data_IF_931500625593
#
_entry.id   IF_931500625593
#
_cell.length_a   1.000
_cell.length_b   1.000
_cell.length_c   1.000
_cell.angle_alpha   90.00
_cell.angle_beta   90.00
_cell.angle_gamma   90.00
#
_symmetry.space_group_name_H-M   'P 1'
#
loop_
_entity.id
_entity.type
_entity.pdbx_description
1 polymer ?
#
# COMPACT_ATOMS: atom_id res chain seq x y z
N UNK A 1 -0.44 -8.09 7.55
CA UNK A 1 -2.13 -6.92 7.56
C UNK A 1 -3.04 -7.38 7.25
N UNK A 2 -4.13 -6.85 7.29
CA UNK A 2 -5.14 -7.18 7.04
C UNK A 2 -6.20 -6.55 5.88
N UNK A 3 -7.08 -7.38 5.37
CA UNK A 3 -7.73 -7.46 4.57
C UNK A 3 -9.28 -7.36 4.31
N UNK A 4 -10.30 -6.34 4.29
CA UNK A 4 -11.65 -6.84 4.16
C UNK A 4 -11.95 -7.07 2.55
N UNK A 5 -12.43 -8.34 2.23
CA UNK A 5 -13.02 -8.27 1.04
C UNK A 5 -13.90 -8.91 0.76
N UNK A 6 -14.38 -9.92 -0.54
CA UNK A 6 -15.52 -10.84 -0.85
C UNK A 6 -15.47 -11.24 -2.06
N UNK A 7 -15.60 -12.96 -2.14
CA UNK A 7 -15.81 -13.36 -3.05
C UNK A 7 -16.13 -13.31 -4.81
N UNK A 8 -14.83 -13.22 -5.43
CA UNK A 8 -15.48 -12.66 -6.72
C UNK A 8 -15.80 -13.46 -7.65
N UNK A 9 -15.42 -14.96 -7.17
CA UNK A 9 -16.25 -16.04 -7.69
C UNK A 9 -17.38 -16.05 -7.83
N UNK A 10 -18.00 -16.00 -6.54
CA UNK A 10 -19.62 -16.18 -6.02
C UNK A 10 -20.52 -14.83 -7.33
N UNK A 11 -19.48 -13.55 -7.64
CA UNK A 11 -20.33 -12.45 -8.19
C UNK A 11 -20.15 -13.24 -9.81
N UNK A 12 -19.37 -13.87 -10.54
CA UNK A 12 -19.24 -14.22 -11.50
C UNK A 12 -20.30 -15.67 -11.96
N UNK A 13 -20.61 -16.43 -10.63
CA UNK A 13 -21.76 -17.04 -10.59
C UNK A 13 -23.25 -16.51 -9.88
N UNK A 14 -23.44 -15.62 -9.69
CA UNK A 14 -24.37 -15.43 -9.12
C UNK A 14 -24.94 -13.95 -9.66
N UNK A 15 -23.60 -13.12 -10.20
CA UNK A 15 -23.96 -11.62 -10.84
C UNK A 15 -24.54 -10.89 -9.42
N UNK A 16 -24.13 -11.47 -8.25
CA UNK A 16 -23.31 -10.34 -7.10
C UNK A 16 -22.57 -11.33 -6.24
N UNK A 17 -21.57 -10.35 -5.41
CA UNK A 17 -20.77 -11.13 -4.36
C UNK A 17 -21.03 -12.13 -3.46
N UNK A 18 -20.56 -12.83 -2.26
CA UNK A 18 -20.85 -13.40 -1.41
C UNK A 18 -21.84 -12.67 -0.38
N UNK A 19 -21.60 -11.50 -0.31
CA UNK A 19 -22.22 -10.31 1.08
C UNK A 19 -21.59 -11.00 2.26
N UNK A 20 -21.09 -12.22 2.15
CA UNK A 20 -19.96 -12.47 3.15
C UNK A 20 -18.52 -11.84 3.48
N UNK A 21 -18.33 -11.03 4.43
CA UNK A 21 -17.44 -10.21 4.75
C UNK A 21 -15.87 -11.61 5.16
N UNK A 22 -15.46 -10.96 4.18
CA UNK A 22 -13.80 -12.02 4.17
C UNK A 22 -12.94 -11.23 4.88
N UNK A 23 -12.35 -11.78 5.72
CA UNK A 23 -11.26 -10.69 6.58
C UNK A 23 -9.98 -11.98 6.79
N UNK A 24 -9.23 -10.81 5.74
CA UNK A 24 -8.01 -12.39 4.79
C UNK A 24 -6.81 -11.37 5.24
N UNK A 25 -5.87 -12.12 6.11
CA UNK A 25 -4.21 -11.79 6.40
C UNK A 25 -3.44 -11.50 4.79
N UNK A 26 -2.45 -10.47 5.01
CA UNK A 26 -1.56 -10.36 3.84
C UNK A 26 -0.62 -9.97 3.95
N UNK A 27 1.08 -10.54 3.50
CA UNK A 27 2.27 -10.15 4.11
C UNK A 27 2.82 -9.49 2.93
N UNK A 28 4.40 -9.70 2.63
CA UNK A 28 5.32 -8.94 1.60
C UNK A 28 4.54 -8.53 0.51
N UNK A 29 4.22 -10.21 -0.11
CA UNK A 29 3.55 -10.36 -1.53
C UNK A 29 2.78 -9.17 -1.46
N UNK A 30 1.70 -8.82 -0.77
CA UNK A 30 0.75 -8.29 -1.36
C UNK A 30 -0.30 -8.64 -2.00
N UNK A 31 -0.46 -10.24 -1.82
CA UNK A 31 -1.44 -11.40 -2.17
C UNK A 31 -1.73 -11.39 -0.75
N UNK A 32 -3.44 -11.76 -0.68
CA UNK A 32 -4.04 -12.78 0.35
C UNK A 32 -5.02 -13.87 -0.43
N UNK A 33 -4.83 -15.12 0.22
CA UNK A 33 -5.91 -16.05 -0.10
C UNK A 33 -7.20 -16.59 0.26
N UNK A 34 -7.90 -16.19 -0.36
CA UNK A 34 -9.59 -16.71 0.77
C UNK A 34 -9.73 -17.95 -0.19
N UNK A 35 -10.91 -18.31 1.11
CA UNK A 35 -11.74 -19.66 0.73
C UNK A 35 -13.33 -18.75 1.56
N UNK A 36 -14.49 -18.40 0.37
CA UNK A 36 -15.89 -18.56 1.06
C UNK A 36 -16.53 -19.35 1.16
N UNK A 37 -17.82 -19.24 2.34
CA UNK A 37 -18.37 -20.56 2.65
C UNK A 37 -18.83 -21.04 1.64
N UNK A 38 -18.47 -21.02 0.45
CA UNK A 38 -19.28 -21.45 -1.39
C UNK A 38 -17.95 -22.23 -1.30
N UNK A 39 -17.01 -22.49 -0.50
CA UNK A 39 -16.16 -23.35 -0.72
C UNK A 39 -14.74 -22.77 -2.35
N UNK A 40 -15.33 -21.49 -2.90
CA UNK A 40 -14.47 -20.95 -3.76
C UNK A 40 -13.11 -20.33 -3.22
N UNK A 41 -12.37 -20.51 -3.81
CA UNK A 41 -10.25 -20.13 -3.88
C UNK A 41 -10.23 -19.26 -4.52
N UNK A 42 -9.70 -18.06 -4.17
CA UNK A 42 -8.95 -17.15 -4.93
C UNK A 42 -8.29 -16.59 -4.18
N UNK A 43 -7.41 -15.77 -5.06
CA UNK A 43 -6.03 -15.03 -4.61
C UNK A 43 -6.54 -13.53 -5.00
N UNK A 44 -5.74 -12.05 -3.89
CA UNK A 44 -6.73 -11.08 -4.34
C UNK A 44 -5.43 -10.28 -3.58
N UNK A 45 -5.26 -9.63 -4.84
CA UNK A 45 -4.22 -9.01 -5.25
C UNK A 45 -4.29 -7.59 -4.62
N UNK A 46 -2.84 -6.93 -3.65
CA UNK A 46 -3.69 -5.09 -3.31
C UNK A 46 -2.73 -4.44 -4.35
N UNK A 47 -3.66 -3.53 -4.75
CA UNK A 47 -2.54 -2.49 -6.22
C UNK A 47 -2.01 -1.79 -5.66
N UNK A 48 -1.62 -0.89 -4.28
CA UNK A 48 -1.03 -0.39 -3.52
C UNK A 48 0.40 -0.60 -3.29
N UNK A 49 0.89 0.22 -3.55
CA UNK A 49 2.46 0.68 -3.95
C UNK A 49 2.31 0.23 -2.20
N UNK A 50 4.38 0.14 -2.12
CA UNK A 50 4.87 -0.20 -0.68
C UNK A 50 4.78 0.42 0.21
N UNK A 51 4.83 1.60 -0.25
CA UNK A 51 5.13 2.78 0.83
C UNK A 51 3.56 3.22 1.19
N UNK A 52 3.19 3.01 0.53
CA UNK A 52 0.94 3.33 1.18
C UNK A 52 0.84 2.46 2.39
N UNK A 53 1.23 1.09 1.90
CA UNK A 53 0.77 0.21 2.83
C UNK A 53 1.39 -0.07 4.18
N UNK A 54 3.03 0.67 3.87
CA UNK A 54 3.81 0.71 5.34
C UNK A 54 3.50 2.21 5.97
N UNK A 55 2.72 3.36 5.22
CA UNK A 55 1.68 4.15 5.61
C UNK A 55 0.62 3.90 6.88
N UNK A 56 -0.20 3.11 6.16
CA UNK A 56 -1.22 2.83 7.29
C UNK A 56 -0.67 1.80 7.91
N UNK A 57 -0.02 1.03 7.92
CA UNK A 57 0.55 0.18 8.88
C UNK A 57 1.39 1.03 9.96
N UNK A 58 1.93 2.25 10.15
CA UNK A 58 1.97 3.19 10.58
C UNK A 58 0.97 3.80 11.58
N UNK A 59 -0.21 4.19 10.87
CA UNK A 59 -1.55 4.60 11.41
C UNK A 59 -2.23 3.57 12.19
N UNK A 60 -2.49 2.91 11.89
CA UNK A 60 -2.14 1.32 12.80
C UNK A 60 -2.04 1.16 14.24
N UNK A 61 -0.59 0.98 13.81
CA UNK A 61 0.29 1.34 15.10
C UNK A 61 0.36 2.21 15.75
N UNK A 62 0.03 3.60 15.57
CA UNK A 62 -0.45 4.51 16.68
C UNK A 62 -1.01 4.85 17.29
N UNK A 63 -2.53 4.78 16.21
CA UNK A 63 -3.54 4.71 17.30
C UNK A 63 -3.55 3.92 18.47
N UNK A 64 -3.10 2.75 17.95
CA UNK A 64 -3.22 1.73 19.49
C UNK A 64 -1.86 1.85 20.51
N UNK A 65 -1.06 3.16 20.19
CA UNK A 65 0.39 3.36 21.34
C UNK A 65 1.52 2.50 20.81
N UNK A 66 1.35 2.03 19.99
CA UNK A 66 2.65 1.48 19.74
C UNK A 66 3.51 2.56 18.81
N UNK A 67 4.17 3.62 19.66
CA UNK A 67 4.80 4.44 19.07
C UNK A 67 6.28 4.09 18.34
N UNK A 68 6.92 3.04 18.44
CA UNK A 68 8.19 2.43 18.02
C UNK A 68 7.72 2.00 17.10
N UNK A 69 6.89 0.51 16.53
CA UNK A 69 6.32 0.46 15.84
C UNK A 69 6.27 1.20 14.81
N UNK A 70 4.93 2.59 14.84
CA UNK A 70 4.65 3.56 14.37
C UNK A 70 5.60 4.76 13.43
N UNK A 71 6.96 4.47 14.01
CA UNK A 71 7.40 5.31 13.60
C UNK A 71 8.91 4.96 13.04
N UNK A 72 9.11 3.18 13.12
CA UNK A 72 9.39 2.54 11.96
C UNK A 72 8.77 1.91 10.74
N UNK A 73 7.66 2.07 10.80
CA UNK A 73 6.82 2.01 9.76
C UNK A 73 6.72 3.42 8.76
N UNK A 74 6.91 4.04 9.60
CA UNK A 74 7.07 5.69 8.71
C UNK A 74 8.24 5.59 7.80
N UNK A 75 9.11 5.84 8.89
CA UNK A 75 10.79 5.17 8.12
C UNK A 75 10.80 4.66 7.17
N UNK A 76 10.12 3.45 7.10
CA UNK A 76 10.51 2.25 6.10
C UNK A 76 9.19 3.23 5.09
N UNK A 77 8.04 3.49 5.15
CA UNK A 77 7.21 3.94 3.72
C UNK A 77 7.94 5.45 3.28
N UNK A 78 8.81 5.86 3.79
CA UNK A 78 9.63 7.27 3.38
C UNK A 78 10.70 6.42 2.40
N UNK A 79 11.33 4.92 2.90
CA UNK A 79 12.35 4.60 1.90
C UNK A 79 11.86 4.03 0.69
N UNK A 80 10.41 3.64 0.65
CA UNK A 80 9.81 2.66 0.11
C UNK A 80 9.18 3.36 -1.38
N UNK A 81 9.14 5.12 -0.66
CA UNK A 81 8.77 6.25 -1.98
C UNK A 81 9.74 5.88 -2.83
N UNK A 82 11.08 6.34 -2.45
CA UNK A 82 12.53 6.51 -3.76
C UNK A 82 12.66 5.50 -4.24
N UNK A 83 12.16 3.82 -3.88
CA UNK A 83 12.22 2.82 -4.43
C UNK A 83 10.83 2.72 -5.88
N UNK A 84 9.86 3.21 -4.87
CA UNK A 84 8.59 4.03 -6.13
C UNK A 84 9.07 4.92 -7.20
N UNK A 85 9.72 6.13 -6.74
CA UNK A 85 9.91 7.34 -8.09
C UNK A 85 11.07 6.52 -8.73
N UNK A 86 12.34 5.56 -8.03
CA UNK A 86 12.84 5.14 -9.07
C UNK A 86 12.47 4.18 -10.28
N UNK A 87 10.92 3.39 -9.74
CA UNK A 87 10.42 2.45 -11.17
C UNK A 87 9.82 3.61 -11.83
N UNK A 88 9.27 4.79 -11.14
CA UNK A 88 8.33 5.74 -12.38
C UNK A 88 9.86 5.95 -13.19
N UNK A 89 11.10 6.19 -13.26
CA UNK A 89 11.92 6.84 -13.86
C UNK A 89 12.27 5.71 -14.35
N UNK A 90 12.54 4.98 -14.35
CA UNK A 90 12.82 4.05 -15.05
C UNK A 90 11.75 3.47 -16.51
N UNK A 91 10.50 3.69 -16.13
CA UNK A 91 9.44 3.68 -16.92
C UNK A 91 9.86 4.95 -18.05
N UNK A 92 9.67 6.61 -17.35
CA UNK A 92 10.31 7.61 -18.26
C UNK A 92 11.31 7.14 -18.82
N UNK A 93 12.62 6.57 -18.73
CA UNK A 93 14.33 6.38 -19.19
C UNK A 93 13.59 5.01 -20.46
N UNK A 94 12.68 4.86 -20.44
CA UNK A 94 12.76 2.96 -21.00
C UNK A 94 13.20 2.05 -20.88
N UNK A 95 13.54 2.07 -19.70
CA UNK A 95 14.61 1.08 -18.69
C UNK A 95 14.26 -0.29 -19.44
N UNK A 96 14.33 -1.52 -19.64
CA UNK A 96 13.86 -2.51 -20.24
C UNK A 96 14.01 -3.22 -18.62
N UNK A 97 12.52 -4.02 -18.40
CA UNK A 97 11.81 -4.24 -17.14
C UNK A 97 13.34 -5.77 -16.55
N UNK A 98 13.69 -6.03 -17.50
CA UNK A 98 14.90 -7.31 -17.30
C UNK A 98 16.27 -6.51 -16.90
N UNK A 99 16.62 -5.27 -17.18
CA UNK A 99 17.59 -4.72 -17.33
C UNK A 99 17.64 -3.87 -15.70
N UNK A 100 16.38 -3.61 -15.42
CA UNK A 100 16.28 -2.65 -14.36
C UNK A 100 16.18 -3.49 -13.23
N UNK A 101 15.27 -4.95 -13.65
CA UNK A 101 15.85 -6.17 -12.40
C UNK A 101 16.99 -6.77 -11.81
N UNK A 102 17.94 -6.47 -12.91
CA UNK A 102 18.98 -6.86 -12.24
C UNK A 102 19.74 -5.83 -11.87
N UNK A 103 19.70 -4.98 -11.99
CA UNK A 103 20.32 -3.44 -11.86
C UNK A 103 19.76 -3.32 -10.47
N UNK A 104 18.51 -3.14 -9.76
CA UNK A 104 17.87 -2.88 -8.63
C UNK A 104 18.17 -3.89 -7.94
N UNK A 105 18.38 -4.91 -7.96
CA UNK A 105 18.81 -6.11 -7.22
C UNK A 105 19.97 -6.37 -6.65
N UNK A 106 21.18 -5.12 -7.37
CA UNK A 106 22.54 -4.79 -6.79
C UNK A 106 22.28 -3.66 -5.66
N UNK A 107 21.32 -3.11 -5.36
CA UNK A 107 20.74 -2.13 -4.83
C UNK A 107 19.89 -1.74 -3.20
N UNK A 108 19.19 -3.42 -4.06
CA UNK A 108 17.51 -3.58 -2.72
C UNK A 108 17.97 -3.64 -1.50
N UNK A 109 19.56 -4.19 -1.21
CA UNK A 109 19.81 -3.67 0.59
C UNK A 109 20.06 -2.90 0.89
N UNK A 110 20.62 -2.10 -0.08
CA UNK A 110 20.87 -0.39 0.50
C UNK A 110 20.37 0.49 0.34
N UNK A 111 19.82 1.18 1.74
CA UNK A 111 18.51 2.15 1.43
C UNK A 111 20.10 3.77 0.59
N UNK A 112 20.81 3.92 1.43
CA UNK A 112 21.76 4.85 0.77
C UNK A 112 21.81 5.07 -0.27
N UNK A 113 21.99 3.35 -1.71
CA UNK A 113 22.45 3.45 -2.71
C UNK A 113 20.68 3.74 -3.36
N UNK A 114 19.88 3.02 -2.84
CA UNK A 114 18.56 3.79 -3.69
C UNK A 114 18.08 5.18 -3.50
N UNK A 115 18.81 6.09 -2.09
CA UNK A 115 18.23 7.14 -2.33
C UNK A 115 19.59 7.84 -3.35
N UNK A 116 20.76 7.81 -3.73
CA UNK A 116 21.66 8.22 -4.16
C UNK A 116 21.31 8.20 -5.80
N UNK A 117 20.73 6.67 -6.39
CA UNK A 117 19.77 6.32 -7.39
C UNK A 117 18.63 7.70 -7.59
N UNK A 118 17.91 7.82 -7.01
CA UNK A 118 16.66 8.35 -6.33
C UNK A 118 17.35 9.79 -7.17
N UNK A 119 18.56 11.01 -5.91
CA UNK A 119 18.48 11.43 -6.17
C UNK A 119 19.59 12.19 -7.49
N UNK A 120 19.81 11.60 -8.19
CA UNK A 120 20.49 11.85 -9.57
C UNK A 120 19.47 11.55 -10.89
N UNK A 121 18.43 10.47 -10.90
CA UNK A 121 16.99 10.52 -11.30
C UNK A 121 16.46 11.75 -11.38
N UNK A 122 16.01 12.50 -9.97
CA UNK A 122 15.11 13.30 -10.01
C UNK A 122 16.06 14.77 -10.56
N UNK A 123 17.34 14.95 -10.05
CA UNK A 123 17.96 15.90 -11.04
C UNK A 123 18.02 15.84 -12.70
N UNK A 124 18.43 15.02 -12.97
CA UNK A 124 18.35 14.40 -14.70
C UNK A 124 16.57 14.66 -15.07
N UNK A 125 15.51 14.24 -14.07
CA UNK A 125 14.00 14.02 -14.57
C UNK A 125 13.38 15.66 -14.71
N UNK A 126 13.86 16.22 -13.77
CA UNK A 126 13.22 17.86 -13.48
C UNK A 126 14.61 19.01 -13.98
N UNK A 127 15.71 18.49 -13.93
CA UNK A 127 16.94 19.74 -13.82
C UNK A 127 17.30 20.79 -12.13
N UNK A 128 16.18 19.84 -11.21
CA UNK A 128 16.77 20.48 -10.11
C UNK A 128 17.25 19.56 -9.25
N UNK A 129 17.69 20.34 -7.80
CA UNK A 129 18.32 18.97 -6.95
C UNK A 129 17.06 18.78 -6.06
N UNK A 130 16.84 17.47 -5.58
CA UNK A 130 15.86 17.24 -4.29
C UNK A 130 16.70 18.05 -3.17
N UNK A 131 16.29 17.75 -2.17
CA UNK A 131 16.78 18.56 -0.78
C UNK A 131 16.25 17.24 0.12
N UNK A 132 16.78 16.64 0.81
CA UNK A 132 16.49 15.48 1.93
C UNK A 132 16.20 16.48 3.24
N UNK A 133 15.74 15.75 3.92
CA UNK A 133 15.40 16.33 5.19
C UNK A 133 16.77 15.43 6.17
N UNK A 134 17.47 16.24 7.01
CA UNK A 134 18.39 16.15 7.97
C UNK A 134 17.87 15.27 8.99
N UNK A 135 16.74 15.92 9.30
CA UNK A 135 16.02 15.34 10.51
C UNK A 135 15.48 14.04 10.59
N UNK A 136 14.69 13.80 9.11
CA UNK A 136 14.42 12.12 9.18
C UNK A 136 15.05 11.04 9.87
N UNK A 137 16.23 11.00 8.77
CA UNK A 137 17.77 10.12 9.14
C UNK A 137 17.91 9.98 10.71
N UNK A 138 17.95 11.79 11.47
CA UNK A 138 18.12 11.58 12.71
C UNK A 138 17.57 10.93 13.71
N UNK A 139 15.81 10.90 13.68
CA UNK A 139 14.71 9.94 14.75
C UNK A 139 15.09 8.65 14.21
N UNK A 140 15.06 8.26 12.87
CA UNK A 140 14.89 7.03 12.68
C UNK A 140 16.08 6.30 13.01
N UNK A 141 17.11 6.78 12.99
CA UNK A 141 18.35 6.08 13.92
C UNK A 141 18.48 6.02 15.27
N UNK A 142 17.84 6.98 15.66
CA UNK A 142 17.64 6.92 17.46
C UNK A 142 16.58 5.35 17.88
N UNK A 143 15.50 5.87 16.71
CA UNK A 143 14.25 4.65 17.23
C UNK A 143 15.07 3.35 16.74
N UNK A 144 15.40 3.07 15.37
CA UNK A 144 15.89 1.65 15.26
C UNK A 144 17.17 1.09 15.79
N UNK A 145 18.09 2.01 15.96
CA UNK A 145 19.22 1.38 16.24
C UNK A 145 19.70 1.35 17.96
N UNK A 146 19.13 2.73 18.36
CA UNK A 146 18.92 2.91 19.96
C UNK A 146 17.97 2.16 20.71
N UNK A 147 17.13 1.85 19.88
CA UNK A 147 16.06 1.71 20.58
C UNK A 147 14.96 2.94 21.27
N UNK A 148 15.26 3.56 21.14
CA UNK A 148 14.56 4.65 21.61
C UNK A 148 12.99 4.85 21.39
N UNK A 149 12.24 5.01 22.60
CA UNK A 149 10.57 4.54 22.58
C UNK A 149 10.18 6.28 22.48
N UNK A 150 10.13 6.90 21.20
CA UNK A 150 9.41 8.15 21.45
C UNK A 150 7.94 8.78 21.91
N UNK A 151 7.59 9.65 22.35
CA UNK A 151 6.30 9.90 23.03
C UNK A 151 5.19 9.81 21.38
N UNK A 152 4.07 9.73 21.96
CA UNK A 152 3.34 10.11 20.59
C UNK A 152 3.02 11.13 19.80
N UNK A 153 3.27 11.98 20.51
CA UNK A 153 3.70 13.62 19.83
C UNK A 153 5.14 13.80 18.99
N UNK A 154 6.02 13.53 19.00
CA UNK A 154 7.22 12.88 18.03
C UNK A 154 6.97 12.49 16.93
N UNK A 155 6.31 11.12 17.66
CA UNK A 155 5.89 10.07 16.23
C UNK A 155 5.27 11.08 15.40
N UNK A 156 3.82 12.17 15.83
CA UNK A 156 3.03 12.82 15.11
C UNK A 156 3.74 13.63 14.44
N UNK A 157 4.75 14.34 14.65
CA UNK A 157 5.62 15.75 14.03
C UNK A 157 6.30 14.73 13.13
N UNK A 158 7.07 13.52 13.54
CA UNK A 158 7.62 12.83 12.34
C UNK A 158 6.69 12.21 11.62
N UNK A 159 5.49 11.70 11.23
CA UNK A 159 4.97 11.38 10.55
C UNK A 159 4.28 12.36 9.66
N UNK A 160 4.12 13.80 10.00
CA UNK A 160 3.88 15.06 9.09
C UNK A 160 5.11 15.10 8.37
N UNK A 161 6.02 14.98 9.05
CA UNK A 161 7.54 15.41 7.68
C UNK A 161 7.32 14.13 6.52
N UNK A 162 7.51 13.34 7.15
CA UNK A 162 6.96 11.82 6.13
C UNK A 162 6.72 12.40 5.20
N UNK A 163 5.17 12.18 5.55
CA UNK A 163 4.20 12.34 4.85
C UNK A 163 4.16 13.35 3.99
N UNK A 164 4.18 14.84 3.96
CA UNK A 164 4.40 15.80 3.17
C UNK A 164 5.53 15.17 2.14
N UNK A 165 6.76 14.72 2.90
CA UNK A 165 7.42 14.65 1.68
C UNK A 165 7.37 13.58 0.60
N UNK A 166 6.59 12.11 1.28
CA UNK A 166 5.94 11.32 0.19
C UNK A 166 4.91 12.28 -0.63
N UNK A 167 4.12 13.01 0.06
CA UNK A 167 2.90 14.07 -0.80
C UNK A 167 3.79 14.74 -1.99
N UNK A 168 5.04 15.21 -1.40
CA UNK A 168 5.93 16.17 -2.57
C UNK A 168 5.88 15.64 -3.67
N UNK A 169 6.68 14.36 -3.41
CA UNK A 169 7.27 13.36 -4.32
C UNK A 169 6.26 13.00 -5.19
N UNK A 170 5.07 12.15 -4.69
CA UNK A 170 4.37 11.51 -5.31
C UNK A 170 3.29 13.06 -6.07
N UNK A 171 3.28 14.01 -5.76
CA UNK A 171 2.49 15.01 -6.62
C UNK A 171 3.26 15.23 -7.90
N UNK A 172 4.79 15.49 -7.66
CA UNK A 172 5.72 15.95 -8.70
C UNK A 172 5.34 15.20 -9.55
N UNK A 173 5.59 13.87 -9.43
CA UNK A 173 5.82 12.49 -10.60
C UNK A 173 4.13 11.89 -11.36
N UNK A 174 3.39 12.74 -10.24
CA UNK A 174 1.98 12.40 -11.00
C UNK A 174 1.46 13.67 -12.07
N UNK A 175 1.81 14.86 -11.70
CA UNK A 175 2.15 15.92 -12.63
C UNK A 175 3.29 15.71 -14.00
N UNK A 176 4.03 14.95 -13.69
CA UNK A 176 5.09 15.02 -15.03
C UNK A 176 5.23 13.58 -15.60
N UNK A 177 4.34 12.68 -14.89
CA UNK A 177 4.91 11.33 -15.54
C UNK A 177 3.87 10.16 -15.19
N UNK A 178 2.21 10.99 -15.53
CA UNK A 178 1.33 9.96 -15.28
C UNK A 178 1.35 8.90 -15.48
N UNK A 179 1.84 8.75 -17.16
CA UNK A 179 1.74 7.28 -17.51
C UNK A 179 2.35 6.50 -17.38
N UNK A 180 3.74 7.05 -16.66
CA UNK A 180 5.23 6.55 -16.55
C UNK A 180 4.59 5.50 -14.63
N UNK A 181 3.42 6.52 -13.82
CA UNK A 181 3.21 6.02 -12.66
C UNK A 181 2.12 4.50 -13.03
N UNK A 182 1.24 4.23 -14.11
CA UNK A 182 0.63 3.84 -14.41
C UNK A 182 1.66 2.37 -15.05
N UNK A 183 2.33 2.67 -16.09
CA UNK A 183 2.88 1.56 -16.62
C UNK A 183 3.96 0.92 -15.45
N UNK A 184 4.49 1.97 -14.43
CA UNK A 184 5.02 0.84 -13.14
C UNK A 184 4.01 -0.06 -12.31
N UNK A 185 2.62 0.40 -12.09
CA UNK A 185 2.21 0.20 -11.55
C UNK A 185 1.43 -1.41 -12.08
N UNK A 186 1.25 -1.14 -13.89
CA UNK A 186 1.22 -2.66 -14.36
C UNK A 186 2.40 -3.58 -14.09
N UNK A 187 3.83 -2.76 -14.10
CA UNK A 187 4.51 -3.69 -14.02
C UNK A 187 4.57 -4.85 -12.31
N UNK A 188 4.51 -3.86 -11.24
CA UNK A 188 3.85 -4.96 -10.09
C UNK A 188 2.97 -5.58 -10.18
N UNK A 189 1.75 -5.15 -10.60
CA UNK A 189 0.97 -6.38 -10.78
C UNK A 189 1.42 -7.43 -11.86
N UNK A 190 1.64 -7.17 -12.93
CA UNK A 190 2.53 -8.52 -13.85
C UNK A 190 3.05 -9.38 -12.89
N UNK A 191 4.14 -9.11 -12.26
CA UNK A 191 4.72 -9.68 -11.29
C UNK A 191 4.14 -10.39 -9.88
N UNK A 192 3.27 -9.60 -9.44
CA UNK A 192 2.21 -10.14 -8.51
C UNK A 192 1.60 -11.49 -8.92
N UNK A 193 1.25 -10.78 -10.00
CA UNK A 193 0.44 -12.15 -11.36
C UNK A 193 0.71 -13.31 -11.37
N UNK A 194 2.31 -13.35 -11.82
CA UNK A 194 2.88 -14.34 -11.82
C UNK A 194 3.07 -15.06 -10.80
N UNK A 195 3.52 -14.74 -9.68
CA UNK A 195 3.53 -15.23 -8.54
C UNK A 195 1.84 -16.05 -8.24
N UNK A 196 1.16 -15.94 -8.38
CA UNK A 196 -0.24 -16.81 -8.36
C UNK A 196 -0.13 -18.50 -9.15
N UNK A 197 -0.67 -19.06 -8.36
CA UNK A 197 -0.35 -20.79 -9.24
C UNK A 197 -1.69 -20.71 -10.35
N UNK A 198 -1.30 -21.42 -11.75
CA UNK A 198 -2.08 -21.41 -12.19
C UNK A 198 -3.77 -22.00 -12.60
N UNK A 199 -4.37 -21.89 -12.73
CA UNK A 199 -5.79 -21.96 -12.39
C UNK A 199 -6.31 -21.14 -11.68
N UNK A 200 -5.64 -20.65 -10.56
CA UNK A 200 -5.90 -19.97 -9.19
C UNK A 200 -7.14 -18.65 -9.72
N UNK A 201 -8.58 -18.96 -9.68
CA UNK A 201 -9.14 -17.24 -9.84
C UNK A 201 -8.37 -15.89 -9.38
N UNK A 202 -8.43 -14.61 -9.37
CA UNK A 202 -7.69 -13.71 -8.83
C UNK A 202 -8.63 -12.60 -8.99
N UNK A 203 -8.52 -11.31 -8.47
CA UNK A 203 -8.70 -10.29 -8.22
C UNK A 203 -8.11 -9.12 -7.62
N UNK A 204 -8.01 -8.05 -8.23
CA UNK A 204 -7.45 -6.63 -7.34
C UNK A 204 -8.31 -5.67 -6.90
N UNK A 205 -7.68 -5.42 -5.61
CA UNK A 205 -8.09 -4.60 -4.85
C UNK A 205 -7.33 -3.27 -4.36
N UNK A 206 -7.74 -2.19 -3.65
CA UNK A 206 -6.98 -1.16 -3.25
C UNK A 206 -7.25 -0.99 -1.51
N UNK A 207 -6.59 -1.30 -0.79
CA UNK A 207 -6.57 -1.03 0.61
C UNK A 207 -6.50 0.00 1.80
N UNK A 208 -6.06 1.07 0.89
CA UNK A 208 -5.50 1.96 1.87
C UNK A 208 -6.21 3.18 2.10
N UNK A 209 -6.58 3.53 3.32
CA UNK A 209 -7.17 4.48 3.26
C UNK A 209 -6.73 6.32 4.14
N UNK A 210 -5.44 5.47 4.15
CA UNK A 210 -4.24 6.79 4.84
C UNK A 210 -3.81 7.49 3.51
N UNK A 211 -3.47 7.23 2.22
CA UNK A 211 -3.13 8.12 1.36
C UNK A 211 -2.76 6.45 -0.09
N UNK A 212 -3.64 7.03 -0.95
CA UNK A 212 -4.42 6.76 -2.08
C UNK A 212 -3.68 7.47 -3.43
N UNK A 213 -2.33 6.87 -4.02
CA UNK A 213 -1.77 7.14 -4.97
C UNK A 213 -3.13 7.09 -6.44
N UNK A 214 -3.68 6.25 -6.40
CA UNK A 214 -4.56 6.03 -7.91
C UNK A 214 -6.07 6.78 -7.32
N UNK A 215 -6.28 7.11 -6.39
CA UNK A 215 -7.50 8.22 -5.98
C UNK A 215 -7.71 9.52 -5.33
N UNK A 216 -8.28 10.21 -4.88
CA UNK A 216 -8.67 11.44 -4.62
C UNK A 216 -6.78 12.16 -3.97
N UNK A 217 -6.61 13.26 -4.06
CA UNK A 217 -5.26 13.38 -2.78
C UNK A 217 -5.09 13.27 -1.99
N UNK A 218 -4.23 13.16 -1.78
CA UNK A 218 -4.08 12.74 -0.16
C UNK A 218 -4.67 14.01 1.03
N UNK A 219 -4.49 13.36 1.89
CA UNK A 219 -5.08 14.40 3.37
C UNK A 219 -3.98 15.43 3.74
N UNK A 220 -4.43 16.92 3.24
CA UNK A 220 -3.24 18.06 3.81
C UNK A 220 -2.25 17.74 4.79
N UNK A 221 -2.48 16.76 6.34
CA UNK A 221 -1.63 16.17 7.36
C UNK A 221 -1.66 14.94 7.52
N UNK A 222 -1.01 14.51 8.21
CA UNK A 222 -0.73 13.10 8.73
C UNK A 222 -1.72 13.29 10.14
N UNK A 223 -2.02 13.70 10.45
CA UNK A 223 -3.26 13.70 11.69
C UNK A 223 -4.61 13.97 11.31
N UNK A 224 -4.70 14.65 9.75
CA UNK A 224 -6.28 14.21 9.00
C UNK A 224 -6.05 12.99 8.38
N UNK A 225 -5.15 12.05 7.90
CA UNK A 225 -4.79 10.93 7.28
C UNK A 225 -5.33 9.99 8.30
N UNK A 226 -4.72 10.23 9.89
CA UNK A 226 -5.00 9.13 10.80
C UNK A 226 -6.73 9.10 11.39
N UNK A 227 -7.14 10.53 11.03
CA UNK A 227 -8.34 11.07 11.35
C UNK A 227 -9.81 10.03 10.46
N UNK A 228 -8.87 10.67 9.19
CA UNK A 228 -9.94 10.02 7.43
C UNK A 228 -9.59 7.97 7.78
N UNK A 229 -8.79 7.55 8.12
CA UNK A 229 -8.75 6.17 8.41
C UNK A 229 -9.02 5.45 9.32
N UNK A 230 -9.44 6.27 10.72
CA UNK A 230 -10.23 6.03 12.12
C UNK A 230 -11.63 6.19 10.89
N UNK A 231 -12.20 7.12 10.83
CA UNK A 231 -13.56 6.90 10.36
C UNK A 231 -13.58 6.15 8.95
N UNK A 232 -12.66 5.31 8.22
CA UNK A 232 -13.16 4.65 7.03
C UNK A 232 -13.06 3.52 8.16
N UNK A 233 -12.71 3.04 9.04
CA UNK A 233 -12.16 1.51 9.87
C UNK A 233 -13.48 1.58 10.50
N UNK A 234 -14.30 2.45 11.31
CA UNK A 234 -15.15 3.02 11.92
C UNK A 234 -16.79 2.70 10.58
N UNK A 235 -16.86 2.94 9.25
CA UNK A 235 -17.50 2.29 8.40
C UNK A 235 -17.02 0.85 8.21
N UNK A 236 -16.38 0.40 8.04
CA UNK A 236 -16.04 -0.97 7.37
C UNK A 236 -16.72 -1.75 8.70
N UNK A 237 -16.31 -1.56 9.70
CA UNK A 237 -16.57 -2.35 10.92
C UNK A 237 -17.90 -2.00 11.07
N UNK A 238 -18.82 -1.27 11.27
CA UNK A 238 -20.36 -1.12 11.25
C UNK A 238 -20.84 -1.70 10.26
N UNK A 239 -20.74 -1.83 8.76
CA UNK A 239 -20.85 -2.49 7.85
C UNK A 239 -21.18 -3.86 7.72
N UNK A 240 -20.29 -4.38 8.40
CA UNK A 240 -20.00 -5.84 8.79
C UNK A 240 -21.48 -6.46 9.31
N UNK A 241 -22.03 -6.00 9.73
CA UNK A 241 -23.55 -6.72 10.62
C UNK A 241 -24.72 -6.67 9.14
N UNK A 242 -25.03 -5.15 8.55
CA UNK A 242 -25.73 -5.33 7.81
C UNK A 242 -25.27 -6.49 6.59
N UNK A 243 -24.12 -6.32 6.17
CA UNK A 243 -23.81 -7.12 5.20
C UNK A 243 -24.11 -8.61 5.50
N UNK A 244 -23.84 -8.86 6.71
CA UNK A 244 -24.06 -10.19 6.80
C UNK A 244 -25.44 -10.67 7.06
N UNK A 245 -26.69 -9.88 7.24
CA UNK A 245 -27.94 -10.24 7.52
C UNK A 245 -28.65 -10.01 5.79
N UNK A 246 -28.34 -9.41 5.20
CA UNK A 246 -28.27 -9.47 3.60
C UNK A 246 -27.91 -10.59 3.17
N UNK A 247 -26.94 -11.15 3.48
CA UNK A 247 -25.75 -12.07 3.19
C UNK A 247 -27.09 -13.31 3.25
N UNK A 248 -27.88 -14.00 4.58
CA UNK A 248 -28.36 -14.41 4.90
C UNK A 248 -30.04 -14.15 4.47
N UNK A 249 -30.36 -13.07 3.79
CA UNK A 249 -31.85 -13.05 3.73
C UNK A 249 -31.48 -13.50 1.97
N UNK A 250 -30.31 -13.12 1.23
CA UNK A 250 -30.30 -13.79 -0.06
C UNK A 250 -29.72 -15.14 -0.45
N UNK A 251 -29.45 -15.74 0.97
CA UNK A 251 -29.67 -17.04 0.73
C UNK A 251 -30.97 -17.85 1.13
N UNK A 252 -31.91 -17.38 0.83
CA UNK A 252 -33.31 -17.60 0.99
C UNK A 252 -33.87 -17.82 -0.19
N UNK A 253 -32.99 -17.21 -1.10
CA UNK A 253 -34.33 -17.14 -2.26
C UNK A 253 -33.16 -17.52 -3.20
N UNK A 254 -32.09 -17.75 -2.91
CA UNK A 254 -30.71 -18.40 -3.90
C UNK A 254 -30.30 -19.61 -3.06
N UNK A 255 -30.84 -20.44 -2.62
CA UNK A 255 -30.23 -21.41 -2.01
C UNK A 255 -28.47 -22.12 -2.46
N UNK A 256 -27.99 -22.28 -1.53
CA UNK A 256 -26.74 -22.50 -2.21
C UNK A 256 -26.75 -24.10 -2.90
N UNK A 257 -26.81 -24.46 -3.76
CA UNK A 257 -26.55 -25.34 -4.52
C UNK A 257 -25.05 -26.15 -4.11
N UNK A 258 -25.41 -26.83 -2.96
CA UNK A 258 -24.02 -27.91 -2.44
C UNK A 258 -23.68 -28.72 -3.71
N UNK A 259 -22.39 -28.18 -4.26
CA UNK A 259 -21.98 -29.67 -5.52
C UNK A 259 -20.95 -30.61 -4.65
#
# INVERSE_FOLDING_TARGET
>A
MKLQTMCMECMKELGHPSFEPIIADYFDQAISYITCGRGHRSAILIQSFKFEILLESAVEALIHGYTLEAASSLSAAYERTFEFAISVFAQKYSIEQQVFDLTFKQMLKQSERQIGAFLFLYAAAFGSAYKLSDEIPRLRNKVIHQGYIPPPDEVLKFGNKIYKEIGDITTRLREAFPKEISDAQFAIMAERMRSIPDGVPHATTTTNLTFCLSGKSPEPSFEQAISAYTIGKEILSSAAVPMQALFEEVQKFSPMQKR
#
